data_IF_577417859238
#
_entry.id   IF_577417859238
#
_cell.length_a   1.000
_cell.length_b   1.000
_cell.length_c   1.000
_cell.angle_alpha   90.00
_cell.angle_beta   90.00
_cell.angle_gamma   90.00
#
_symmetry.space_group_name_H-M   'P 1'
#
loop_
_entity.id
_entity.type
_entity.pdbx_description
1 polymer ?
#
# COMPACT_ATOMS: atom_id res chain seq x y z
N UNK A 1 -7.09 -59.90 34.07
CA UNK A 1 -8.16 -58.99 32.59
C UNK A 1 -8.13 -57.79 32.65
N UNK A 2 -7.65 -57.19 31.10
CA UNK A 2 -7.01 -56.22 30.97
C UNK A 2 -8.10 -55.30 31.10
N UNK A 3 -8.37 -53.67 30.78
CA UNK A 3 -9.41 -53.30 29.70
C UNK A 3 -8.47 -52.66 28.98
N UNK A 4 -8.67 -52.88 27.60
CA UNK A 4 -8.11 -52.16 26.47
C UNK A 4 -9.09 -50.81 25.72
N UNK A 5 -8.89 -50.07 26.22
CA UNK A 5 -9.05 -48.60 25.02
C UNK A 5 -9.15 -48.90 24.21
N UNK A 6 -9.81 -48.87 23.39
CA UNK A 6 -9.35 -49.05 21.76
C UNK A 6 -9.75 -47.39 21.54
N UNK A 7 -8.60 -46.79 21.27
CA UNK A 7 -8.70 -45.65 20.42
C UNK A 7 -9.37 -45.57 19.05
N UNK A 8 -10.39 -44.97 18.74
CA UNK A 8 -11.04 -44.59 17.49
C UNK A 8 -10.14 -43.69 16.51
N UNK A 9 -9.15 -44.43 15.50
CA UNK A 9 -8.62 -43.07 14.42
C UNK A 9 -9.57 -41.91 13.98
N UNK A 10 -9.52 -41.15 14.19
CA UNK A 10 -9.83 -39.91 13.18
C UNK A 10 -9.32 -39.78 12.05
N UNK A 11 -9.24 -40.21 11.36
CA UNK A 11 -8.60 -39.91 9.64
C UNK A 11 -9.68 -40.44 8.49
N UNK A 12 -9.56 -39.76 7.63
CA UNK A 12 -9.97 -39.65 6.35
C UNK A 12 -11.01 -40.10 5.92
N UNK A 13 -11.75 -39.54 4.85
CA UNK A 13 -12.88 -40.02 3.90
C UNK A 13 -14.23 -39.55 3.17
N UNK A 14 -14.20 -38.19 4.15
CA UNK A 14 -15.42 -36.99 3.31
C UNK A 14 -14.83 -35.85 3.44
N UNK A 15 -14.81 -35.14 2.36
CA UNK A 15 -15.18 -35.32 0.84
C UNK A 15 -13.78 -34.97 -0.32
N UNK A 16 -13.62 -35.38 -0.72
CA UNK A 16 -12.04 -35.41 -1.96
C UNK A 16 -13.24 -34.09 -3.02
N UNK A 17 -13.11 -33.04 -3.02
CA UNK A 17 -13.23 -31.70 -3.90
C UNK A 17 -12.10 -32.16 -4.80
N UNK A 18 -12.52 -32.96 -5.53
CA UNK A 18 -11.84 -33.14 -7.06
C UNK A 18 -12.14 -31.58 -7.63
N UNK A 19 -11.53 -30.93 -7.83
CA UNK A 19 -11.79 -29.59 -8.91
C UNK A 19 -11.85 -30.47 -10.39
N UNK A 20 -12.65 -30.36 -11.16
CA UNK A 20 -12.58 -30.45 -12.90
C UNK A 20 -11.47 -29.31 -13.08
N UNK A 21 -10.24 -29.82 -13.50
CA UNK A 21 -8.97 -28.64 -14.15
C UNK A 21 -9.93 -28.27 -15.51
N UNK A 22 -9.17 -27.65 -15.30
CA UNK A 22 -9.90 -26.38 -16.47
C UNK A 22 -10.02 -26.69 -17.93
N UNK A 23 -9.28 -27.97 -18.00
CA UNK A 23 -9.33 -28.81 -19.94
C UNK A 23 -10.87 -29.61 -19.79
N UNK A 24 -11.36 -29.57 -19.04
CA UNK A 24 -12.15 -30.51 -18.84
C UNK A 24 -13.57 -29.05 -19.62
N UNK A 25 -13.17 -27.75 -19.67
CA UNK A 25 -14.61 -26.82 -20.34
C UNK A 25 -15.65 -26.83 -19.53
N UNK A 26 -15.28 -26.84 -17.78
CA UNK A 26 -16.32 -26.59 -16.95
C UNK A 26 -15.19 -25.21 -16.36
N UNK A 27 -16.36 -23.99 -17.26
CA UNK A 27 -15.84 -22.56 -16.59
C UNK A 27 -16.61 -22.87 -15.04
N UNK A 28 -16.15 -21.07 -14.00
CA UNK A 28 -16.77 -21.09 -12.90
C UNK A 28 -18.35 -21.16 -12.88
N UNK A 29 -19.34 -21.85 -12.31
CA UNK A 29 -20.57 -21.55 -11.98
C UNK A 29 -21.54 -19.99 -12.53
N UNK A 30 -22.19 -19.55 -12.60
CA UNK A 30 -22.71 -18.35 -12.98
C UNK A 30 -22.90 -18.10 -11.18
N UNK A 31 -23.03 -19.12 -10.36
CA UNK A 31 -23.21 -18.64 -9.01
C UNK A 31 -22.08 -18.11 -8.16
N UNK A 32 -21.08 -18.87 -8.16
CA UNK A 32 -19.43 -18.50 -8.07
C UNK A 32 -19.16 -17.19 -8.47
N UNK A 33 -19.63 -16.67 -9.26
CA UNK A 33 -18.91 -15.13 -10.15
C UNK A 33 -19.82 -14.28 -9.42
N UNK A 34 -21.70 -14.74 -8.76
CA UNK A 34 -22.20 -13.69 -7.64
C UNK A 34 -21.52 -13.40 -6.64
N UNK A 35 -21.47 -15.06 -6.21
CA UNK A 35 -21.01 -15.24 -4.88
C UNK A 35 -19.35 -14.16 -4.61
N UNK A 36 -18.66 -14.32 -5.44
CA UNK A 36 -17.41 -13.51 -5.48
C UNK A 36 -17.23 -11.72 -5.16
N UNK A 37 -18.39 -11.40 -6.12
CA UNK A 37 -18.91 -10.11 -6.62
C UNK A 37 -19.59 -9.73 -5.20
N UNK A 38 -20.48 -10.62 -4.91
CA UNK A 38 -21.04 -10.19 -2.86
C UNK A 38 -19.85 -10.06 -2.00
N UNK A 39 -19.23 -10.70 -1.88
CA UNK A 39 -17.76 -10.59 -0.93
C UNK A 39 -16.58 -9.39 -1.54
N UNK A 40 -16.75 -9.06 -2.83
CA UNK A 40 -16.16 -7.81 -3.07
C UNK A 40 -16.55 -6.98 -2.75
N UNK A 41 -17.54 -6.90 -2.69
CA UNK A 41 -19.11 -5.67 -2.44
C UNK A 41 -19.17 -5.56 -0.59
N UNK A 42 -18.45 -6.17 -0.42
CA UNK A 42 -18.54 -7.01 1.43
C UNK A 42 -19.91 -6.46 1.63
N UNK A 43 -20.97 -7.72 0.87
CA UNK A 43 -22.47 -8.32 1.21
C UNK A 43 -22.52 -9.52 1.64
N UNK A 44 -20.74 -10.09 1.85
CA UNK A 44 -20.49 -11.64 2.22
C UNK A 44 -19.55 -11.53 2.94
N UNK A 45 -19.13 -11.60 3.92
CA UNK A 45 -18.23 -12.19 4.74
C UNK A 45 -17.75 -13.14 4.57
N UNK A 46 -16.24 -13.89 4.11
CA UNK A 46 -15.59 -15.52 3.92
C UNK A 46 -14.29 -15.42 5.18
N UNK A 47 -14.62 -16.38 6.19
CA UNK A 47 -13.63 -16.77 6.67
C UNK A 47 -12.30 -16.61 6.15
N UNK A 48 -11.09 -16.47 6.50
CA UNK A 48 -9.68 -16.22 5.92
C UNK A 48 -9.31 -17.27 5.89
N UNK A 49 -9.44 -18.12 7.02
CA UNK A 49 -8.81 -19.64 6.83
C UNK A 49 -9.57 -20.89 6.30
N UNK A 50 -10.27 -20.32 5.87
CA UNK A 50 -11.02 -21.59 4.56
C UNK A 50 -10.25 -21.38 3.42
N UNK A 51 -10.49 -22.53 2.44
CA UNK A 51 -9.49 -22.28 1.51
C UNK A 51 -10.30 -21.53 0.08
N UNK A 52 -11.62 -21.07 0.40
CA UNK A 52 -12.47 -19.91 -0.34
C UNK A 52 -11.79 -18.70 0.34
N UNK A 53 -11.74 -18.20 1.32
CA UNK A 53 -11.54 -17.26 2.00
C UNK A 53 -10.11 -16.82 1.70
N UNK A 54 -8.72 -17.47 1.64
CA UNK A 54 -7.59 -17.50 0.49
C UNK A 54 -7.58 -17.34 -0.51
N UNK A 55 -8.49 -17.91 -1.46
CA UNK A 55 -8.61 -17.78 -2.36
C UNK A 55 -8.66 -16.19 -3.06
N UNK A 56 -10.00 -15.67 -2.46
CA UNK A 56 -10.01 -14.67 -2.40
C UNK A 56 -9.27 -13.29 -2.30
N UNK A 57 -8.69 -14.01 -0.87
CA UNK A 57 -7.81 -12.30 -0.17
C UNK A 57 -6.24 -12.99 -1.72
N UNK A 58 -5.85 -13.75 -2.50
CA UNK A 58 -5.06 -13.51 -3.13
C UNK A 58 -5.07 -13.04 -4.67
N UNK A 59 -6.78 -12.95 -5.02
CA UNK A 59 -7.09 -12.27 -6.22
C UNK A 59 -7.27 -11.01 -5.90
N UNK A 60 -6.94 -10.14 -4.44
CA UNK A 60 -7.09 -8.62 -4.29
C UNK A 60 -5.88 -8.08 -4.17
N UNK A 61 -4.49 -8.74 -4.31
CA UNK A 61 -3.01 -8.37 -4.52
C UNK A 61 -2.81 -7.54 -5.48
N UNK A 62 -3.82 -7.75 -6.83
CA UNK A 62 -3.63 -7.30 -7.62
C UNK A 62 -3.85 -5.41 -8.04
N UNK A 63 -2.63 -5.04 -8.03
CA UNK A 63 -2.95 -3.63 -7.49
C UNK A 63 -2.91 -2.73 -9.16
N UNK A 64 -3.90 -1.85 -9.37
CA UNK A 64 -3.82 -1.64 -10.42
C UNK A 64 -3.40 -0.24 -10.69
N UNK A 65 -3.08 -0.02 -11.95
CA UNK A 65 -1.88 1.13 -12.26
C UNK A 65 -2.17 2.68 -11.94
N UNK A 66 -3.13 2.85 -11.40
CA UNK A 66 -3.43 3.51 -10.48
C UNK A 66 -3.20 3.95 -8.89
N UNK A 67 -3.37 2.96 -8.39
CA UNK A 67 -2.76 2.73 -6.77
C UNK A 67 -1.34 2.02 -7.30
N UNK A 68 -0.94 1.92 -7.82
CA UNK A 68 0.83 1.62 -7.59
C UNK A 68 1.18 3.34 -7.35
N UNK A 69 0.28 4.33 -7.77
CA UNK A 69 1.06 5.97 -7.66
C UNK A 69 0.80 6.20 -6.73
N UNK A 70 -0.70 5.55 -5.89
CA UNK A 70 -0.65 6.16 -4.28
C UNK A 70 0.60 4.80 -3.35
N UNK A 71 0.44 3.76 -3.73
CA UNK A 71 1.27 3.04 -3.15
C UNK A 71 2.56 3.58 -3.16
N UNK A 72 3.38 4.43 -4.19
CA UNK A 72 4.59 4.94 -3.65
C UNK A 72 4.43 6.14 -3.07
N UNK A 73 3.60 6.80 -2.81
CA UNK A 73 3.57 7.74 -1.55
C UNK A 73 3.96 9.05 -2.35
N UNK A 74 3.69 9.97 -1.48
CA UNK A 74 4.89 11.56 -1.92
C UNK A 74 6.06 11.14 -1.41
N UNK A 75 6.73 11.10 -2.06
CA UNK A 75 8.56 11.12 -2.09
C UNK A 75 9.26 12.48 -1.24
N UNK A 76 8.49 13.51 -1.30
CA UNK A 76 8.79 14.65 -0.73
C UNK A 76 8.38 15.38 0.43
N UNK A 77 7.27 14.38 1.13
CA UNK A 77 6.60 14.28 2.47
C UNK A 77 5.70 15.96 2.65
N UNK A 78 5.57 16.38 1.61
CA UNK A 78 5.02 18.12 1.88
C UNK A 78 5.72 18.76 2.15
N UNK A 79 6.81 18.56 2.06
CA UNK A 79 7.93 19.87 2.35
C UNK A 79 7.74 21.16 1.42
N UNK A 80 7.08 21.48 0.60
CA UNK A 80 6.88 22.66 -0.40
C UNK A 80 5.35 23.32 0.65
N UNK A 81 5.12 22.46 1.23
CA UNK A 81 4.26 23.36 2.25
C UNK A 81 4.03 23.67 3.87
N UNK A 82 5.69 23.93 4.00
CA UNK A 82 6.80 24.58 4.55
C UNK A 82 7.70 25.46 4.34
N UNK A 83 8.06 26.49 5.56
CA UNK A 83 9.28 26.97 5.19
C UNK A 83 10.25 25.85 5.56
N UNK A 84 11.73 25.76 4.41
CA UNK A 84 12.57 25.43 4.12
C UNK A 84 13.32 25.27 5.55
N UNK A 85 13.67 26.57 6.12
CA UNK A 85 14.36 27.67 7.06
C UNK A 85 13.89 27.35 8.70
N UNK A 86 12.76 27.41 8.80
CA UNK A 86 11.47 27.29 10.33
C UNK A 86 10.92 25.77 9.84
N UNK A 87 10.72 25.17 8.76
CA UNK A 87 9.55 24.70 9.18
C UNK A 87 8.11 24.73 9.32
N UNK A 88 7.72 26.13 9.55
CA UNK A 88 6.34 26.61 9.66
C UNK A 88 5.53 26.44 8.56
N UNK A 89 4.34 26.13 8.67
CA UNK A 89 3.27 25.88 8.02
C UNK A 89 2.92 27.25 6.92
N UNK A 90 3.14 27.14 5.63
CA UNK A 90 2.42 28.04 4.43
C UNK A 90 1.02 28.21 4.19
N UNK A 91 -0.06 27.31 4.66
CA UNK A 91 -1.26 27.35 4.43
C UNK A 91 -2.04 29.10 4.77
N UNK A 92 -1.20 29.92 5.96
CA UNK A 92 -1.82 31.06 6.20
C UNK A 92 -0.85 31.88 5.56
N UNK A 93 -0.02 32.01 4.73
CA UNK A 93 0.85 32.95 4.07
C UNK A 93 0.27 33.55 2.74
N UNK A 94 0.14 34.36 2.82
CA UNK A 94 -0.16 35.45 0.88
C UNK A 94 0.57 35.46 0.34
N UNK A 95 1.86 35.57 0.34
CA UNK A 95 3.02 35.48 0.01
C UNK A 95 3.94 34.30 0.19
N UNK A 96 4.39 33.92 -0.56
CA UNK A 96 5.36 32.59 -0.42
C UNK A 96 6.19 33.10 -1.23
N UNK A 97 7.80 32.99 -0.61
CA UNK A 97 9.47 33.22 -1.49
C UNK A 97 9.60 32.00 -1.95
N UNK A 98 9.62 31.78 -3.19
CA UNK A 98 9.91 30.73 -3.71
C UNK A 98 11.93 30.38 -4.22
N UNK A 99 12.72 29.76 -4.06
CA UNK A 99 14.32 29.63 -4.24
C UNK A 99 14.43 28.27 -4.49
N UNK A 100 15.42 28.33 -5.66
CA UNK A 100 16.20 27.24 -6.38
C UNK A 100 17.58 27.16 -5.36
N UNK A 101 17.93 26.54 -4.58
CA UNK A 101 19.45 25.86 -3.75
C UNK A 101 19.69 24.14 -4.31
N UNK A 102 21.08 24.36 -5.11
CA UNK A 102 21.49 23.37 -5.47
C UNK A 102 20.80 22.13 -6.44
N UNK A 103 19.93 22.77 -7.40
CA UNK A 103 18.66 22.18 -8.01
C UNK A 103 17.81 21.65 -7.12
N UNK A 104 17.60 22.12 -6.22
CA UNK A 104 15.93 21.53 -5.57
C UNK A 104 15.72 22.80 -5.14
N UNK A 105 13.75 23.06 -5.18
CA UNK A 105 13.03 23.90 -5.10
C UNK A 105 12.90 24.14 -3.60
N UNK A 106 13.16 25.43 -3.11
CA UNK A 106 12.38 25.31 -1.85
C UNK A 106 11.77 26.73 -1.60
N UNK A 107 10.74 27.01 -0.42
CA UNK A 107 9.96 27.80 -0.28
C UNK A 107 10.05 28.31 1.27
N UNK A 108 9.30 29.88 1.37
CA UNK A 108 10.08 30.08 2.69
C UNK A 108 8.73 31.65 2.87
N UNK A 109 8.50 31.64 3.98
CA UNK A 109 7.25 32.68 4.40
C UNK A 109 7.85 33.92 4.14
N UNK A 110 9.45 34.00 4.02
CA UNK A 110 10.15 35.47 3.48
C UNK A 110 11.71 35.31 3.01
N UNK A 111 11.57 36.69 2.06
CA UNK A 111 13.45 36.37 1.50
C UNK A 111 14.44 36.69 2.35
N UNK A 112 14.33 36.87 4.09
CA UNK A 112 15.25 36.86 4.68
C UNK A 112 15.80 35.54 5.32
N UNK A 113 13.98 34.43 5.05
CA UNK A 113 14.84 32.65 5.69
C UNK A 113 14.95 32.57 4.32
N UNK A 114 14.98 32.69 3.10
CA UNK A 114 15.88 32.48 1.69
C UNK A 114 17.12 32.53 1.76
N UNK A 115 17.42 33.74 2.23
CA UNK A 115 18.92 33.86 2.23
C UNK A 115 19.90 33.53 2.91
N UNK A 116 19.48 33.49 4.33
CA UNK A 116 19.97 32.44 5.07
C UNK A 116 20.22 30.94 4.95
N UNK A 117 18.86 30.46 4.16
CA UNK A 117 19.20 29.25 3.81
C UNK A 117 19.89 28.85 2.79
N UNK A 118 20.45 29.77 1.88
CA UNK A 118 21.20 29.81 0.78
C UNK A 118 23.07 29.73 1.27
N UNK A 119 22.62 30.77 2.13
CA UNK A 119 23.90 31.30 2.98
C UNK A 119 24.56 29.58 3.66
N UNK A 120 23.73 28.97 4.38
CA UNK A 120 24.34 27.75 4.57
C UNK A 120 24.55 26.71 4.10
N UNK A 121 23.49 26.85 2.61
CA UNK A 121 23.82 25.30 1.83
C UNK A 121 25.17 26.17 0.91
N UNK A 122 25.27 27.39 1.06
CA UNK A 122 26.56 27.54 -0.22
C UNK A 122 27.45 26.67 0.27
N UNK A 123 27.46 26.69 1.70
CA UNK A 123 29.35 26.35 2.28
C UNK A 123 29.40 24.42 2.06
N UNK A 124 27.97 24.04 1.80
CA UNK A 124 28.43 22.61 1.69
C UNK A 124 28.22 22.12 0.39
N UNK A 125 27.94 22.88 -0.72
CA UNK A 125 28.07 22.65 -2.16
C UNK A 125 29.83 22.84 -2.57
N UNK A 126 30.79 23.29 -1.60
CA UNK A 126 32.07 23.58 -2.13
C UNK A 126 32.90 22.21 -1.52
N UNK A 127 31.93 21.00 -0.75
CA UNK A 127 32.86 20.15 -0.55
C UNK A 127 32.67 18.70 -1.45
N UNK A 128 31.54 18.49 -2.57
CA UNK A 128 31.74 17.62 -3.69
C UNK A 128 32.27 18.07 -5.00
N UNK A 129 32.95 18.96 -4.82
CA UNK A 129 34.37 18.92 -6.75
C UNK A 129 35.79 18.70 -6.21
N UNK A 130 35.78 17.31 -5.76
CA UNK A 130 37.39 17.42 -5.67
C UNK A 130 37.71 15.61 -6.11
#
# INVERSE_FOLDING_TARGET
MGRKKKVIPEEDLSGRDLYPEEEQGIGKSETEEKLLQEIRQGQHEVDPLTEEGRKTLAEDDEIEPWEEGFAEGASDGGQLGKDALTGEPLMDEDEVVEAEINGKLYRFVNEKNARKFRLKHKDDSSKFEK
#
